data_IF_898997632032
#
_entry.id   IF_898997632032
#
_cell.length_a   1.000
_cell.length_b   1.000
_cell.length_c   1.000
_cell.angle_alpha   90.00
_cell.angle_beta   90.00
_cell.angle_gamma   90.00
#
_symmetry.space_group_name_H-M   'P 1'
#
loop_
_entity.id
_entity.type
_entity.pdbx_description
1 polymer ?
#
# COMPACT_ATOMS: atom_id res chain seq x y z
N UNK A 1 20.30 0.87 16.05
CA UNK A 1 19.70 0.51 14.96
C UNK A 1 18.04 -0.29 14.93
N UNK A 2 17.89 -0.98 16.55
CA UNK A 2 17.04 -1.37 17.07
C UNK A 2 16.18 -0.61 16.41
N UNK A 3 16.08 0.70 17.48
CA UNK A 3 14.89 1.69 17.66
C UNK A 3 14.28 2.09 16.02
N UNK A 4 15.68 2.26 14.87
CA UNK A 4 15.07 2.50 13.75
C UNK A 4 14.47 1.12 13.11
N UNK A 5 14.69 -0.32 13.19
CA UNK A 5 14.46 -1.08 12.97
C UNK A 5 12.53 -1.52 13.44
N UNK A 6 11.93 -1.18 14.43
CA UNK A 6 10.68 -0.42 15.04
C UNK A 6 10.00 0.09 14.01
N UNK A 7 11.45 1.37 14.09
CA UNK A 7 10.24 2.48 13.11
C UNK A 7 10.18 2.87 11.88
N UNK A 8 10.89 1.70 11.19
CA UNK A 8 10.47 1.30 9.64
C UNK A 8 9.76 0.43 9.71
N UNK A 9 9.22 -0.64 10.75
CA UNK A 9 8.11 -2.10 11.04
C UNK A 9 7.06 -1.23 10.76
N UNK A 10 7.20 -0.02 11.84
CA UNK A 10 5.96 1.04 12.50
C UNK A 10 5.31 1.61 11.43
N UNK A 11 6.19 2.20 10.46
CA UNK A 11 6.05 3.19 9.49
C UNK A 11 5.17 2.03 8.31
N UNK A 12 5.68 0.98 7.66
CA UNK A 12 4.95 -0.10 7.50
C UNK A 12 3.62 -0.69 7.79
N UNK A 13 3.52 -1.16 8.69
CA UNK A 13 2.64 -1.71 9.80
C UNK A 13 1.45 -1.38 10.38
N UNK A 14 1.80 0.39 10.80
CA UNK A 14 0.44 1.05 11.34
C UNK A 14 -0.78 1.50 10.26
N UNK A 15 -0.17 1.75 8.92
CA UNK A 15 -0.95 2.43 8.66
C UNK A 15 -1.84 1.11 7.71
N UNK A 16 -1.55 0.10 7.88
CA UNK A 16 -2.07 -1.09 7.23
C UNK A 16 -2.86 -1.78 8.31
N UNK A 17 -2.86 -1.64 9.76
CA UNK A 17 -4.04 -1.34 11.05
C UNK A 17 -4.80 -0.57 10.85
N UNK A 18 -4.44 0.59 10.41
CA UNK A 18 -5.27 1.88 10.33
C UNK A 18 -6.15 1.70 9.22
N UNK A 19 -5.66 0.81 7.56
CA UNK A 19 -6.91 0.17 6.99
C UNK A 19 -7.56 -0.76 6.91
N UNK A 20 -7.10 -1.79 8.31
CA UNK A 20 -7.68 -2.30 8.97
C UNK A 20 -9.10 -2.03 9.45
N UNK A 21 -7.96 -1.44 10.19
CA UNK A 21 -9.64 -0.66 11.40
C UNK A 21 -10.71 -0.03 10.66
N UNK A 22 -10.26 0.97 9.59
CA UNK A 22 -11.03 1.90 8.24
C UNK A 22 -12.28 0.46 7.98
N UNK A 23 -11.93 -0.58 7.84
CA UNK A 23 -12.88 -1.89 6.75
C UNK A 23 -13.46 -2.25 8.24
N UNK A 24 -13.50 -2.22 9.17
CA UNK A 24 -14.11 -3.14 9.97
C UNK A 24 -14.80 -1.83 10.61
N UNK A 25 -14.29 -1.19 11.14
CA UNK A 25 -15.57 0.04 11.56
C UNK A 25 -16.10 1.33 10.69
N UNK A 26 -17.47 0.20 10.13
CA UNK A 26 -18.32 1.44 8.90
C UNK A 26 -19.11 1.99 9.88
N UNK A 27 -18.47 2.68 10.38
CA UNK A 27 -19.76 3.96 11.25
C UNK A 27 -19.11 5.38 11.26
N UNK A 28 -20.32 6.03 10.00
CA UNK A 28 -19.65 7.37 9.37
C UNK A 28 -19.20 8.64 10.60
N UNK A 29 -19.57 8.33 11.97
CA UNK A 29 -18.83 9.18 13.16
C UNK A 29 -17.29 9.03 13.14
N UNK A 30 -17.14 7.54 12.56
CA UNK A 30 -15.94 7.13 13.26
C UNK A 30 -14.37 7.40 12.57
N UNK A 31 -14.69 7.11 10.88
CA UNK A 31 -13.84 7.02 9.97
C UNK A 31 -13.27 8.61 10.40
N UNK A 32 -13.71 9.73 10.27
CA UNK A 32 -12.77 10.89 10.30
C UNK A 32 -11.86 10.81 11.44
N UNK A 33 -12.19 10.57 12.85
CA UNK A 33 -11.76 10.35 13.70
C UNK A 33 -10.35 9.26 13.41
N UNK A 34 -10.77 8.50 13.50
CA UNK A 34 -9.92 7.31 12.75
C UNK A 34 -8.49 7.83 11.59
N UNK A 35 -8.73 8.24 11.09
CA UNK A 35 -8.46 9.13 9.62
C UNK A 35 -7.12 10.13 10.38
N UNK A 36 -7.72 11.67 11.03
CA UNK A 36 -6.54 12.24 11.76
C UNK A 36 -5.89 12.02 12.41
N UNK A 37 -6.54 10.90 13.29
CA UNK A 37 -5.43 10.34 14.14
C UNK A 37 -3.99 9.41 13.53
N UNK A 38 -4.32 8.37 12.76
CA UNK A 38 -3.88 7.98 12.18
C UNK A 38 -2.52 8.94 10.79
N UNK A 39 -3.02 9.75 10.53
CA UNK A 39 -2.20 10.79 9.72
C UNK A 39 -1.55 11.54 10.37
N UNK A 40 -1.67 11.63 11.81
CA UNK A 40 -0.79 12.52 12.84
C UNK A 40 0.03 11.79 13.08
N UNK A 41 -0.59 10.70 13.65
CA UNK A 41 0.57 9.69 13.84
C UNK A 41 1.60 9.25 13.20
N UNK A 42 1.31 9.01 11.96
CA UNK A 42 2.01 9.05 10.68
C UNK A 42 3.15 9.88 10.28
N UNK A 43 2.58 10.96 10.37
CA UNK A 43 2.96 12.07 9.89
C UNK A 43 4.41 12.40 11.51
N UNK A 44 4.14 12.05 12.37
CA UNK A 44 4.80 12.17 13.48
C UNK A 44 5.83 11.03 13.63
N UNK A 45 5.84 9.99 13.25
CA UNK A 45 6.61 8.72 13.16
C UNK A 45 7.89 9.14 12.15
N UNK A 46 7.37 9.53 10.78
CA UNK A 46 7.87 9.77 9.85
C UNK A 46 9.06 10.80 9.75
N UNK A 47 8.60 12.04 10.55
CA UNK A 47 9.44 13.05 11.26
C UNK A 47 11.14 12.22 12.22
N UNK A 48 10.08 11.00 12.68
CA UNK A 48 11.34 10.37 13.68
C UNK A 48 12.62 9.71 12.80
N UNK A 49 12.34 9.83 11.29
CA UNK A 49 13.53 9.45 10.29
C UNK A 49 14.51 10.70 10.42
N UNK A 50 14.19 12.04 11.23
CA UNK A 50 15.33 12.64 11.05
C UNK A 50 16.13 12.44 12.51
N UNK A 51 15.91 11.91 13.27
CA UNK A 51 17.00 11.60 14.18
C UNK A 51 18.23 11.34 14.04
N UNK A 52 19.74 11.69 14.85
CA UNK A 52 20.60 11.76 14.21
C UNK A 52 20.88 10.22 14.49
N UNK A 53 20.64 8.73 14.39
CA UNK A 53 21.29 7.79 14.75
C UNK A 53 21.11 7.32 12.91
N UNK A 54 19.94 8.15 12.13
CA UNK A 54 20.63 8.33 10.38
C UNK A 54 22.25 8.76 9.76
N UNK A 55 22.89 9.10 10.97
CA UNK A 55 24.17 9.91 10.44
C UNK A 55 25.14 8.53 10.07
N UNK A 56 24.59 7.60 10.18
CA UNK A 56 25.72 6.35 9.88
C UNK A 56 24.70 5.26 8.45
N UNK A 57 24.26 5.52 7.57
CA UNK A 57 23.13 5.06 6.80
C UNK A 57 24.36 5.02 5.50
N UNK A 58 24.80 4.08 4.83
CA UNK A 58 23.33 3.35 4.66
C UNK A 58 23.36 1.94 5.89
N UNK A 59 22.11 1.97 5.91
CA UNK A 59 22.15 0.68 7.37
C UNK A 59 20.89 -0.14 6.43
N UNK A 60 21.56 -1.78 6.74
CA UNK A 60 20.70 -2.72 6.17
C UNK A 60 19.85 -3.63 7.97
N UNK A 61 18.67 -3.86 7.69
CA UNK A 61 18.03 -4.56 8.45
C UNK A 61 17.61 -6.19 8.46
N UNK A 62 17.55 -7.13 9.27
CA UNK A 62 16.69 -8.06 9.11
C UNK A 62 15.60 -8.30 9.54
N UNK A 63 14.48 -8.52 8.82
CA UNK A 63 13.31 -8.23 9.30
C UNK A 63 12.41 -9.73 8.92
N UNK A 64 12.87 -10.57 8.74
CA UNK A 64 11.77 -11.90 8.37
C UNK A 64 12.20 -12.56 9.37
N UNK A 65 10.26 -12.87 9.44
CA UNK A 65 9.77 -13.62 10.38
C UNK A 65 9.15 -14.95 9.08
N UNK A 66 9.57 -16.60 9.83
CA UNK A 66 9.74 -17.35 8.52
C UNK A 66 7.79 -17.44 8.06
N UNK A 67 7.05 -17.04 8.20
CA UNK A 67 5.41 -17.01 7.85
C UNK A 67 5.34 -15.30 6.71
N UNK A 68 6.23 -14.74 6.68
CA UNK A 68 5.84 -13.23 6.34
C UNK A 68 6.29 -13.69 4.77
N UNK A 69 7.00 -14.11 4.03
CA UNK A 69 6.75 -14.29 2.33
C UNK A 69 5.94 -15.48 1.86
N UNK A 70 5.57 -16.43 2.86
CA UNK A 70 4.44 -16.89 2.32
C UNK A 70 3.18 -16.32 2.57
N UNK A 71 2.96 -15.35 3.33
CA UNK A 71 1.47 -14.40 3.31
C UNK A 71 2.03 -13.60 2.26
N UNK A 72 2.81 -13.09 1.62
CA UNK A 72 2.94 -12.29 0.84
C UNK A 72 2.73 -13.01 -0.41
N UNK A 73 3.39 -14.44 -0.35
CA UNK A 73 2.98 -15.27 -1.62
C UNK A 73 1.29 -15.39 -2.07
N UNK A 74 0.64 -15.38 -1.12
CA UNK A 74 -0.45 -16.04 -0.67
C UNK A 74 -1.78 -14.85 -1.06
N UNK A 75 -1.29 -13.80 -0.62
CA UNK A 75 -2.01 -12.44 -1.25
C UNK A 75 -1.41 -11.48 -2.32
N UNK A 76 -0.46 -11.84 -2.86
CA UNK A 76 -0.06 -11.62 -4.51
C UNK A 76 -1.04 -12.65 -5.10
N UNK A 77 -0.97 -14.04 -4.62
CA UNK A 77 -2.09 -14.46 -6.14
C UNK A 77 -3.44 -14.33 -5.91
N UNK A 78 -3.63 -14.37 -4.67
CA UNK A 78 -5.29 -13.49 -4.27
C UNK A 78 -5.38 -12.36 -4.94
N UNK A 79 -4.61 -11.10 -5.29
CA UNK A 79 -4.32 -10.03 -6.01
C UNK A 79 -4.29 -10.02 -7.77
N UNK A 80 -3.92 -11.43 -7.88
CA UNK A 80 -3.55 -11.72 -9.27
C UNK A 80 -4.66 -12.10 -9.79
N UNK A 81 -5.34 -13.06 -8.91
CA UNK A 81 -6.50 -13.47 -9.13
C UNK A 81 -8.21 -12.63 -9.25
N UNK A 82 -8.01 -11.96 -8.47
CA UNK A 82 -9.09 -10.87 -8.31
C UNK A 82 -9.11 -10.18 -9.58
N UNK A 83 -7.69 -9.37 -9.83
CA UNK A 83 -7.61 -8.18 -11.14
C UNK A 83 -7.93 -9.66 -12.59
N UNK A 84 -7.52 -10.80 -12.31
CA UNK A 84 -7.95 -11.02 -13.41
C UNK A 84 -9.32 -11.72 -13.44
N UNK A 85 -10.01 -12.11 -13.08
CA UNK A 85 -11.68 -12.32 -12.99
C UNK A 85 -12.02 -10.90 -13.48
N UNK A 86 -11.43 -10.11 -12.62
CA UNK A 86 -11.96 -8.89 -13.07
C UNK A 86 -12.23 -8.20 -14.84
N UNK A 87 -11.22 -8.57 -14.99
CA UNK A 87 -10.47 -8.51 -16.53
C UNK A 87 -11.54 -9.57 -17.58
N UNK A 88 -11.44 -10.14 -17.15
CA UNK A 88 -12.20 -11.60 -17.44
C UNK A 88 -13.79 -11.39 -17.76
N UNK A 89 -14.37 -10.36 -16.73
CA UNK A 89 -15.59 -10.18 -16.78
C UNK A 89 -15.66 -8.78 -17.42
N UNK A 90 -14.97 -8.03 -17.70
CA UNK A 90 -14.88 -6.70 -19.09
C UNK A 90 -14.48 -7.04 -19.97
N UNK A 91 -13.86 -8.84 -20.66
CA UNK A 91 -13.20 -8.65 -21.80
C UNK A 91 -12.20 -7.99 -22.03
N UNK A 92 -11.70 -7.91 -21.53
CA UNK A 92 -10.31 -7.08 -21.84
C UNK A 92 -9.41 -8.02 -21.95
N UNK A 93 -9.03 -8.23 -23.38
CA UNK A 93 -7.97 -9.61 -23.18
C UNK A 93 -6.42 -9.18 -23.02
N UNK A 94 -6.33 -7.56 -22.96
CA UNK A 94 -4.78 -7.15 -22.87
C UNK A 94 -4.12 -7.14 -21.58
N UNK A 95 -5.00 -6.98 -20.60
CA UNK A 95 -5.29 -6.95 -19.28
C UNK A 95 -5.34 -8.27 -18.61
N UNK A 96 -6.23 -9.04 -19.30
CA UNK A 96 -6.11 -10.94 -18.76
C UNK A 96 -4.66 -11.49 -19.55
N UNK A 97 -4.27 -10.92 -20.10
CA UNK A 97 -3.05 -11.78 -21.35
C UNK A 97 -1.62 -11.10 -19.88
N UNK A 98 -1.63 -10.17 -19.45
CA UNK A 98 -0.72 -9.29 -18.74
C UNK A 98 -0.84 -9.60 -17.64
N UNK A 99 -1.84 -9.88 -16.69
CA UNK A 99 -1.92 -10.62 -15.76
C UNK A 99 -1.71 -12.37 -15.74
N UNK A 100 -2.15 -12.86 -16.55
CA UNK A 100 -1.61 -14.28 -16.55
C UNK A 100 -0.53 -14.36 -16.54
N UNK A 101 0.78 -13.32 -17.39
CA UNK A 101 2.20 -13.19 -17.58
C UNK A 101 2.49 -13.37 -16.52
N UNK A 102 2.05 -12.10 -15.89
CA UNK A 102 2.83 -12.16 -14.35
C UNK A 102 2.64 -12.88 -13.22
N UNK A 103 1.81 -13.65 -13.41
CA UNK A 103 1.05 -14.95 -12.27
C UNK A 103 2.03 -15.80 -12.69
N UNK A 104 1.82 -16.06 -13.65
CA UNK A 104 3.12 -17.55 -14.67
C UNK A 104 4.25 -17.43 -14.05
N UNK A 105 4.94 -15.78 -14.46
CA UNK A 105 6.44 -14.92 -13.86
C UNK A 105 6.64 -15.78 -12.58
N UNK A 106 5.60 -15.70 -11.29
CA UNK A 106 5.53 -15.49 -10.35
C UNK A 106 5.83 -16.74 -10.08
N UNK A 107 5.12 -17.95 -10.50
CA UNK A 107 5.19 -18.79 -9.63
C UNK A 107 6.03 -19.62 -10.59
N UNK A 108 6.93 -19.46 -11.54
CA UNK A 108 8.04 -19.89 -12.30
C UNK A 108 9.08 -19.39 -11.52
N UNK A 109 9.40 -18.22 -10.98
CA UNK A 109 10.30 -17.84 -9.98
C UNK A 109 10.52 -18.53 -8.78
N UNK A 110 9.14 -18.66 -7.93
CA UNK A 110 9.13 -18.90 -6.61
C UNK A 110 9.24 -20.30 -6.44
N UNK A 111 8.97 -21.08 -7.91
CA UNK A 111 9.18 -22.69 -7.63
C UNK A 111 10.20 -23.01 -8.59
N UNK A 112 10.68 -22.12 -9.67
CA UNK A 112 12.16 -22.18 -9.84
C UNK A 112 13.72 -21.53 -8.94
N UNK A 113 14.07 -20.35 -9.63
CA UNK A 113 15.47 -20.52 -9.15
C UNK A 113 15.08 -19.26 -8.19
N UNK A 114 13.90 -19.05 -8.00
CA UNK A 114 14.01 -18.07 -6.12
C UNK A 114 13.97 -18.97 -5.21
N UNK A 115 13.71 -20.03 -4.74
CA UNK A 115 13.99 -21.42 -4.10
C UNK A 115 15.61 -21.19 -3.29
N UNK A 116 16.35 -21.06 -4.19
CA UNK A 116 17.81 -20.74 -3.59
C UNK A 116 18.25 -19.20 -3.54
N UNK A 117 17.33 -18.23 -3.44
CA UNK A 117 17.69 -17.08 -3.35
C UNK A 117 17.29 -16.53 -2.03
N UNK A 118 17.61 -16.26 -1.17
CA UNK A 118 17.88 -15.82 0.45
C UNK A 118 18.08 -14.39 0.56
N UNK A 119 17.31 -13.30 0.54
CA UNK A 119 18.00 -12.10 1.14
C UNK A 119 18.36 -11.90 2.53
N UNK A 120 19.53 -11.58 2.75
CA UNK A 120 19.63 -11.67 4.10
C UNK A 120 19.27 -10.58 4.93
N UNK A 121 19.15 -9.12 4.52
CA UNK A 121 18.63 -8.02 4.85
C UNK A 121 17.30 -7.79 3.98
N UNK A 122 15.83 -7.64 4.58
CA UNK A 122 14.88 -7.21 3.52
C UNK A 122 14.72 -6.17 3.58
N UNK A 123 14.55 -5.11 4.62
CA UNK A 123 14.95 -3.77 5.05
C UNK A 123 16.16 -3.30 4.70
N UNK A 124 16.56 -2.13 4.37
CA UNK A 124 17.52 -0.88 4.22
C UNK A 124 16.94 0.30 4.59
N UNK A 125 17.70 1.23 4.95
CA UNK A 125 17.76 2.88 5.23
C UNK A 125 18.70 3.74 4.50
N UNK A 126 19.11 4.37 3.65
CA UNK A 126 19.27 5.05 2.98
C UNK A 126 19.26 6.56 3.40
N UNK A 127 19.96 7.63 2.42
CA UNK A 127 19.47 9.14 2.63
C UNK A 127 18.11 9.26 1.59
N UNK A 128 18.20 8.36 0.89
CA UNK A 128 16.84 8.42 -0.39
C UNK A 128 15.78 8.04 0.13
N UNK A 129 15.67 6.46 0.88
CA UNK A 129 14.66 5.85 1.88
C UNK A 129 14.69 6.98 2.71
N UNK A 130 15.01 8.11 3.54
CA UNK A 130 14.61 8.65 4.49
C UNK A 130 14.40 9.86 3.64
N UNK A 131 14.83 10.93 2.73
CA UNK A 131 13.95 11.55 2.25
C UNK A 131 12.16 11.28 1.35
N UNK A 132 12.31 9.58 0.59
CA UNK A 132 11.19 9.21 0.16
C UNK A 132 10.28 9.08 1.35
N UNK A 133 10.42 8.46 2.09
CA UNK A 133 10.01 8.36 3.74
C UNK A 133 9.08 9.39 4.52
N UNK A 134 9.78 10.31 4.54
CA UNK A 134 9.70 11.94 5.01
C UNK A 134 8.15 12.42 3.69
N UNK A 135 8.86 12.11 2.37
CA UNK A 135 7.39 13.11 1.46
C UNK A 135 6.31 12.19 1.64
N UNK A 136 6.21 10.67 1.54
CA UNK A 136 5.50 9.85 1.76
C UNK A 136 4.02 9.77 3.19
N UNK A 137 5.19 9.88 4.43
CA UNK A 137 4.33 10.20 5.94
C UNK A 137 4.01 11.51 5.88
N UNK A 138 4.63 12.72 5.20
CA UNK A 138 4.01 13.85 5.54
C UNK A 138 3.27 14.23 4.89
N UNK A 139 3.07 14.30 3.20
CA UNK A 139 2.50 14.50 2.18
C UNK A 139 1.38 13.61 2.14
N UNK A 140 1.67 12.48 2.38
CA UNK A 140 0.67 11.26 2.31
C UNK A 140 -0.54 11.62 3.29
N UNK A 141 0.38 11.90 4.55
CA UNK A 141 -1.26 12.46 5.98
C UNK A 141 -1.41 13.80 5.72
N UNK A 142 -0.72 14.83 5.47
CA UNK A 142 -2.01 15.82 4.34
C UNK A 142 -2.95 15.07 3.63
N UNK A 143 -2.52 14.76 2.73
CA UNK A 143 -3.56 14.00 1.46
C UNK A 143 -4.76 13.28 2.31
N UNK A 144 -4.57 12.93 3.38
CA UNK A 144 -5.41 11.75 4.09
C UNK A 144 -6.18 12.54 4.78
N UNK A 145 -5.89 13.83 5.42
CA UNK A 145 -6.60 14.94 6.63
C UNK A 145 -7.27 15.70 5.40
N UNK A 146 -6.50 16.27 4.31
CA UNK A 146 -7.76 16.94 3.23
C UNK A 146 -9.02 15.99 2.72
N UNK A 147 -8.84 14.57 2.17
CA UNK A 147 -9.57 13.68 2.39
C UNK A 147 -10.63 13.65 2.60
N UNK A 148 -10.74 14.05 4.17
CA UNK A 148 -11.86 14.16 4.97
C UNK A 148 -12.67 15.00 5.05
N UNK A 149 -12.45 16.39 4.76
CA UNK A 149 -13.68 17.24 4.19
C UNK A 149 -13.78 17.23 2.78
N UNK A 150 -12.86 16.87 1.80
CA UNK A 150 -13.31 17.02 0.66
C UNK A 150 -14.46 15.45 0.17
N UNK A 151 -14.00 14.68 0.34
CA UNK A 151 -15.01 13.43 0.79
C UNK A 151 -16.36 13.65 1.46
N UNK A 152 -16.34 14.69 2.31
CA UNK A 152 -17.71 15.23 2.64
C UNK A 152 -18.61 16.00 2.09
N UNK A 153 -17.81 16.75 1.90
CA UNK A 153 -18.35 17.86 0.69
C UNK A 153 -18.49 17.33 -0.92
N UNK A 154 -18.15 16.60 -0.83
CA UNK A 154 -18.27 15.04 -2.36
C UNK A 154 -19.60 14.75 -2.18
N UNK A 155 -20.38 14.38 -0.85
CA UNK A 155 -21.44 13.49 -0.97
C UNK A 155 -22.33 14.17 -0.18
N UNK A 156 -21.73 15.38 -0.24
CA UNK A 156 -23.21 16.47 -0.27
C UNK A 156 -23.42 16.85 -1.37
N UNK A 157 -22.99 16.76 -2.10
CA UNK A 157 -23.12 17.05 -3.55
C UNK A 157 -24.11 16.39 -4.31
N UNK A 158 -23.42 14.88 -4.07
CA UNK A 158 -23.64 13.64 -5.05
C UNK A 158 -24.10 12.72 -4.06
N UNK A 159 -25.00 13.17 -3.74
CA UNK A 159 -25.78 11.87 -2.80
C UNK A 159 -26.40 10.58 -3.39
N UNK A 160 -26.54 10.46 -4.86
CA UNK A 160 -26.40 9.46 -5.82
C UNK A 160 -25.40 8.65 -5.75
N UNK A 161 -24.08 8.58 -5.11
CA UNK A 161 -23.19 8.05 -5.06
C UNK A 161 -23.54 7.10 -3.62
N UNK A 162 -23.03 5.60 -3.74
CA UNK A 162 -22.95 4.95 -2.43
C UNK A 162 -22.00 5.36 -1.28
N UNK A 163 -21.94 5.85 -0.25
CA UNK A 163 -21.22 6.09 0.81
C UNK A 163 -20.47 4.95 1.53
N UNK A 164 -19.09 5.15 0.58
CA UNK A 164 -18.33 4.14 1.30
C UNK A 164 -16.63 5.02 1.41
N UNK A 165 -17.19 5.97 2.11
CA UNK A 165 -15.92 6.50 2.55
C UNK A 165 -14.79 5.82 3.51
N UNK A 166 -15.40 4.56 4.28
CA UNK A 166 -14.36 4.23 5.41
C UNK A 166 -13.26 3.32 4.75
N UNK A 167 -13.85 2.43 2.83
CA UNK A 167 -13.03 1.96 2.07
C UNK A 167 -12.21 2.75 1.01
N UNK A 168 -12.85 3.81 1.09
CA UNK A 168 -11.39 4.91 0.79
C UNK A 168 -10.78 5.12 1.16
N UNK A 169 -10.89 5.36 2.28
CA UNK A 169 -9.84 5.91 3.38
C UNK A 169 -8.80 4.81 4.04
N UNK A 170 -9.71 3.46 3.64
CA UNK A 170 -8.59 2.29 3.99
C UNK A 170 -7.76 2.29 3.22
N UNK A 171 -8.27 2.39 1.82
CA UNK A 171 -7.26 2.35 0.50
C UNK A 171 -6.50 3.13 0.71
N UNK A 172 -6.87 4.44 1.08
CA UNK A 172 -5.67 5.84 1.34
C UNK A 172 -4.08 5.09 2.62
N UNK A 173 -4.72 4.38 3.56
CA UNK A 173 -4.24 3.89 4.32
C UNK A 173 -2.76 2.81 3.62
N UNK A 174 -3.73 2.35 3.47
CA UNK A 174 -3.18 0.85 2.98
C UNK A 174 -1.93 1.17 1.58
N UNK A 175 -2.11 2.48 0.70
CA UNK A 175 -1.50 2.74 0.10
C UNK A 175 -0.11 3.82 0.44
N UNK A 176 -0.32 3.95 1.30
CA UNK A 176 0.31 4.99 1.99
C UNK A 176 2.02 3.43 2.84
N UNK A 177 1.06 2.45 3.60
CA UNK A 177 1.48 1.52 3.62
C UNK A 177 2.46 0.75 2.55
N UNK A 178 2.24 0.43 1.58
CA UNK A 178 2.81 -0.04 0.60
C UNK A 178 3.88 0.86 0.10
N UNK A 179 3.64 2.43 -0.49
CA UNK A 179 4.57 2.99 -0.73
C UNK A 179 5.45 2.94 0.86
N UNK A 180 5.62 2.88 2.01
CA UNK A 180 6.48 2.58 2.96
C UNK A 180 7.40 1.39 2.38
N UNK A 181 6.35 0.21 2.48
CA UNK A 181 7.50 -0.86 1.68
C UNK A 181 7.96 -0.69 0.73
N UNK A 182 7.51 0.09 -0.43
CA UNK A 182 8.66 0.40 -1.42
C UNK A 182 10.33 0.77 -1.37
N UNK A 183 9.49 2.02 -0.31
CA UNK A 183 10.70 3.15 0.10
C UNK A 183 12.00 2.29 0.82
N UNK A 184 11.27 1.13 1.83
CA UNK A 184 12.47 0.82 2.61
C UNK A 184 12.64 -1.17 2.17
N UNK A 185 12.16 -1.33 1.15
CA UNK A 185 12.43 -3.07 0.49
C UNK A 185 13.77 -3.38 0.34
N UNK A 186 14.49 -4.02 0.62
CA UNK A 186 16.11 -4.23 0.16
C UNK A 186 16.01 -5.51 -1.07
N UNK A 187 14.88 -6.09 -0.49
CA UNK A 187 14.13 -7.48 -0.88
C UNK A 187 13.50 -7.30 -2.31
N UNK A 188 14.09 -7.99 -4.00
CA UNK A 188 13.03 -7.49 -4.90
C UNK A 188 11.40 -8.21 -4.81
N UNK A 189 11.79 -9.32 -4.17
CA UNK A 189 10.58 -9.79 -3.81
C UNK A 189 9.32 -8.60 -3.28
N UNK A 190 9.61 -8.41 -2.01
CA UNK A 190 8.78 -7.65 -1.16
C UNK A 190 8.59 -6.36 -2.20
N UNK A 191 9.66 -5.52 -2.43
CA UNK A 191 9.40 -4.35 -3.79
C UNK A 191 8.95 -4.67 -4.43
N UNK A 192 8.47 -5.75 -5.05
CA UNK A 192 7.01 -5.97 -6.41
C UNK A 192 5.91 -6.70 -5.26
N UNK A 193 5.91 -6.63 -4.06
CA UNK A 193 4.43 -7.08 -3.85
C UNK A 193 4.02 -5.94 -3.08
N UNK A 194 4.81 -4.80 -2.41
CA UNK A 194 4.29 -3.81 -1.99
C UNK A 194 4.07 -2.88 -3.07
N UNK A 195 4.86 -3.14 -4.43
CA UNK A 195 4.29 -2.09 -5.92
C UNK A 195 2.79 -2.71 -6.30
N UNK A 196 2.65 -3.50 -6.31
CA UNK A 196 1.65 -5.03 -6.69
C UNK A 196 0.32 -3.77 -5.90
N UNK A 197 0.27 -3.89 -4.21
CA UNK A 197 -0.48 -3.19 -3.71
C UNK A 197 -0.99 -2.17 -4.18
N UNK A 198 0.11 -1.28 -4.39
CA UNK A 198 0.14 0.38 -4.79
C UNK A 198 -0.77 0.43 -6.08
N UNK A 199 -0.57 -0.47 -6.93
CA UNK A 199 -1.52 -0.32 -7.88
C UNK A 199 -2.49 -0.79 -8.14
N UNK A 200 -2.89 -1.64 -7.32
CA UNK A 200 -4.65 -2.41 -6.72
C UNK A 200 -5.17 -0.84 -5.99
N UNK A 201 -4.37 -0.26 -5.31
CA UNK A 201 -5.16 0.90 -4.21
C UNK A 201 -5.49 1.94 -5.55
N UNK A 202 -4.54 2.28 -6.08
CA UNK A 202 -4.59 3.51 -7.07
C UNK A 202 -6.19 3.11 -8.39
N UNK A 203 -6.05 1.67 -8.89
CA UNK A 203 -6.72 1.21 -9.59
C UNK A 203 -8.74 1.50 -8.91
N UNK A 204 -8.64 0.80 -7.56
CA UNK A 204 -9.56 1.04 -6.92
C UNK A 204 -10.00 2.41 -6.08
N UNK A 205 -9.20 3.02 -6.13
CA UNK A 205 -9.76 4.68 -6.06
C UNK A 205 -9.79 5.55 -6.97
N UNK A 206 -9.16 5.03 -8.23
CA UNK A 206 -9.62 5.48 -9.37
C UNK A 206 -10.89 5.14 -9.83
N UNK A 207 -11.54 3.85 -9.78
CA UNK A 207 -11.99 3.56 -9.89
C UNK A 207 -14.00 3.62 -8.59
N UNK A 208 -13.42 4.50 -7.93
CA UNK A 208 -14.31 4.80 -6.66
C UNK A 208 -15.69 5.45 -7.00
N UNK A 209 -15.75 6.01 -8.07
CA UNK A 209 -17.26 6.43 -8.45
C UNK A 209 -17.87 5.32 -9.21
N UNK A 210 -17.48 4.42 -9.86
CA UNK A 210 -18.06 3.13 -10.47
C UNK A 210 -18.99 3.48 -11.40
N UNK A 211 -19.12 4.68 -11.98
CA UNK A 211 -19.35 4.92 -13.30
C UNK A 211 -18.16 4.54 -14.71
N UNK A 212 -18.99 4.34 -15.98
CA UNK A 212 -18.71 3.71 -17.27
C UNK A 212 -17.05 4.43 -16.92
N UNK A 213 -16.81 5.76 -17.32
CA UNK A 213 -15.73 6.79 -17.53
C UNK A 213 -14.52 6.17 -16.55
N UNK A 214 -15.01 6.19 -14.87
CA UNK A 214 -13.94 5.87 -13.64
C UNK A 214 -13.22 4.82 -13.97
N UNK A 215 -14.44 3.73 -14.41
CA UNK A 215 -14.13 2.08 -14.19
C UNK A 215 -12.68 2.27 -15.91
N UNK A 216 -13.46 2.89 -16.88
CA UNK A 216 -12.54 2.55 -17.76
C UNK A 216 -11.15 3.18 -17.49
N UNK A 217 -10.99 4.43 -16.81
CA UNK A 217 -10.03 5.17 -17.05
C UNK A 217 -8.92 4.24 -15.71
N UNK A 218 -9.39 3.72 -14.62
CA UNK A 218 -8.89 2.47 -13.51
C UNK A 218 -8.45 1.78 -14.60
N UNK A 219 -8.87 0.58 -15.72
CA UNK A 219 -7.98 -0.13 -16.31
C UNK A 219 -6.75 0.35 -17.49
N UNK A 220 -6.98 1.56 -17.44
CA UNK A 220 -5.78 2.22 -18.55
C UNK A 220 -4.59 2.29 -17.03
N UNK A 221 -5.14 2.41 -15.82
CA UNK A 221 -3.97 2.56 -15.14
C UNK A 221 -3.36 1.49 -14.67
N UNK A 222 -4.02 -0.05 -14.66
CA UNK A 222 -3.08 -1.10 -14.45
C UNK A 222 -2.06 -1.20 -15.71
#
# INVERSE_FOLDING_TARGET
>A
QIILLFLLIFLIGFPLLSAGALLVNRKASLYPVLAYSSAGILMAASLGLLFPHTRSIPLFFEASAPWVEPVMFAAELVISDYLLVLSFRRRDGVVSAFVLAQTALLLAFHFGPGKEVHAVHNLFLDQFSVMMGLIVGIIGSLIAVYAVDYMKDFHQHHPEFKDNRPVFFSLIFLFLSAMFGVCFSNNLFWLFFFWEITTVCSFLLIRYKEDEQSVANAFWAL
#
